data_IF_623056705399
#
_entry.id   IF_623056705399
#
_cell.length_a   1.000
_cell.length_b   1.000
_cell.length_c   1.000
_cell.angle_alpha   90.00
_cell.angle_beta   90.00
_cell.angle_gamma   90.00
#
_symmetry.space_group_name_H-M   'P 1'
#
loop_
_entity.id
_entity.type
_entity.pdbx_description
1 polymer ?
#
# COMPACT_ATOMS: atom_id res chain seq x y z
N UNK A 1 38.80 13.37 -2.26
CA UNK A 1 37.37 12.85 -2.55
C UNK A 1 37.40 11.30 -1.44
N UNK A 2 37.17 11.89 -0.25
CA UNK A 2 37.14 11.08 0.64
C UNK A 2 35.55 9.87 1.06
N UNK A 3 35.61 8.61 0.35
CA UNK A 3 34.41 8.36 0.87
C UNK A 3 34.31 7.65 2.22
N UNK A 4 33.36 8.20 2.85
CA UNK A 4 33.00 8.12 3.79
C UNK A 4 32.54 6.90 4.31
N UNK A 5 33.36 5.53 4.44
CA UNK A 5 31.97 4.24 4.68
C UNK A 5 31.44 4.14 5.82
N UNK A 6 30.17 3.40 5.78
CA UNK A 6 29.42 2.95 6.95
C UNK A 6 30.16 2.17 8.21
N UNK A 7 31.21 2.14 8.05
CA UNK A 7 31.87 2.06 9.25
C UNK A 7 31.91 3.04 10.39
N UNK A 8 31.72 4.55 9.81
CA UNK A 8 32.23 5.66 10.53
C UNK A 8 31.13 6.13 11.27
N UNK A 9 29.82 5.46 11.68
CA UNK A 9 28.74 5.84 12.35
C UNK A 9 28.93 5.06 13.67
N UNK A 10 29.47 5.56 14.66
CA UNK A 10 29.15 5.49 16.20
C UNK A 10 27.73 4.77 16.57
N UNK A 11 27.99 3.35 17.04
CA UNK A 11 26.29 3.14 17.11
C UNK A 11 25.67 3.82 18.41
N UNK A 12 26.49 4.09 19.30
CA UNK A 12 26.31 5.15 20.42
C UNK A 12 25.56 6.37 20.46
N UNK A 13 25.98 6.86 18.76
CA UNK A 13 24.76 8.17 19.29
C UNK A 13 23.52 8.14 18.16
N UNK A 14 23.10 7.00 18.26
CA UNK A 14 21.78 6.37 17.68
C UNK A 14 21.12 6.30 19.14
N UNK A 15 21.48 6.29 20.59
CA UNK A 15 20.72 6.44 21.72
C UNK A 15 19.88 7.79 21.66
N UNK A 16 18.73 7.96 21.89
CA UNK A 16 17.72 9.46 22.10
C UNK A 16 17.59 10.38 21.49
N UNK A 17 16.88 9.56 20.17
CA UNK A 17 15.36 9.76 19.73
C UNK A 17 14.74 8.77 20.07
N UNK A 18 13.99 9.06 20.74
CA UNK A 18 12.71 8.59 21.13
C UNK A 18 11.90 8.73 19.36
N UNK A 19 11.60 7.77 19.01
CA UNK A 19 11.13 7.61 17.76
C UNK A 19 9.64 8.83 18.82
N UNK A 20 9.24 10.02 18.44
CA UNK A 20 8.44 10.97 18.55
C UNK A 20 7.51 10.09 18.75
N UNK A 21 6.24 9.32 19.02
CA UNK A 21 4.89 9.17 18.81
C UNK A 21 4.24 9.63 18.04
N UNK A 22 4.69 9.52 16.88
CA UNK A 22 3.63 10.27 15.71
C UNK A 22 2.23 10.54 15.88
N UNK A 23 2.11 11.26 15.88
CA UNK A 23 0.51 11.90 17.11
C UNK A 23 -0.88 10.90 15.88
N UNK A 24 -1.14 9.51 16.14
CA UNK A 24 -1.76 9.10 15.00
C UNK A 24 -3.33 8.98 15.34
N UNK A 25 -3.16 10.36 15.27
CA UNK A 25 -4.76 10.77 15.26
C UNK A 25 -5.29 10.68 13.73
N UNK A 26 -4.49 10.92 12.47
CA UNK A 26 -5.21 10.93 11.70
C UNK A 26 -5.33 9.29 10.99
N UNK A 27 -5.83 8.28 11.28
CA UNK A 27 -5.74 7.12 11.13
C UNK A 27 -7.27 6.66 10.42
N UNK A 28 -7.53 5.90 9.88
CA UNK A 28 -9.26 5.22 9.11
C UNK A 28 -8.79 3.75 10.28
N UNK A 29 -9.70 3.43 11.37
CA UNK A 29 -10.12 2.78 11.98
C UNK A 29 -10.58 1.28 11.15
N UNK A 30 -10.41 -0.03 11.11
CA UNK A 30 -11.11 -1.18 10.39
C UNK A 30 -12.71 -1.50 11.30
N UNK A 31 -13.47 -1.52 10.57
CA UNK A 31 -14.37 -2.07 11.46
C UNK A 31 -14.10 -3.43 11.99
N UNK A 32 -13.57 -4.33 11.72
CA UNK A 32 -12.78 -5.75 11.67
C UNK A 32 -12.70 -5.43 13.17
N UNK A 33 -12.71 -6.95 14.30
CA UNK A 33 -12.36 -7.31 15.32
C UNK A 33 -10.77 -7.90 14.95
N UNK A 34 -10.09 -6.64 14.43
CA UNK A 34 -8.58 -7.21 13.90
C UNK A 34 -7.97 -6.16 14.54
N UNK A 35 -6.09 -5.98 14.56
CA UNK A 35 -5.30 -5.25 15.30
C UNK A 35 -4.69 -4.05 14.37
N UNK A 36 -5.37 -3.66 13.27
CA UNK A 36 -4.67 -2.68 12.41
C UNK A 36 -5.70 -1.98 11.74
N UNK A 37 -5.00 -0.41 11.04
CA UNK A 37 -5.29 0.12 10.62
C UNK A 37 -5.92 0.54 9.12
N UNK A 38 -7.36 0.96 8.11
CA UNK A 38 -6.92 0.94 7.19
C UNK A 38 -6.27 1.52 6.60
N UNK A 39 -5.98 2.92 7.19
CA UNK A 39 -4.80 3.73 6.64
C UNK A 39 -4.22 4.51 7.92
N UNK A 40 -2.91 4.66 7.88
CA UNK A 40 -2.65 5.71 8.68
C UNK A 40 -1.84 6.97 7.95
N UNK A 41 -2.36 8.27 8.30
CA UNK A 41 -1.41 9.62 7.32
C UNK A 41 -0.26 9.84 8.54
N UNK A 42 0.49 10.26 8.15
CA UNK A 42 1.89 10.98 9.04
C UNK A 42 2.05 12.23 7.97
N UNK A 43 1.91 13.40 8.49
CA UNK A 43 2.55 14.78 7.52
C UNK A 43 1.73 14.28 6.06
N UNK A 44 2.30 14.50 5.16
CA UNK A 44 1.78 14.31 3.64
C UNK A 44 1.74 12.72 3.13
N UNK A 45 2.41 11.62 4.18
CA UNK A 45 2.76 10.50 3.25
C UNK A 45 1.46 9.68 4.09
N UNK A 46 0.83 8.74 3.44
CA UNK A 46 -0.28 8.10 3.79
C UNK A 46 0.08 6.24 3.39
N UNK A 47 0.07 5.63 4.57
CA UNK A 47 -0.09 4.35 4.44
C UNK A 47 -0.83 3.60 4.38
N UNK A 48 -1.71 2.90 3.59
CA UNK A 48 -2.86 2.13 3.34
C UNK A 48 -2.46 0.27 3.34
N UNK A 49 -3.09 0.19 4.54
CA UNK A 49 -3.01 -1.31 4.42
C UNK A 49 -3.75 -2.20 3.59
N UNK A 50 -3.21 -3.22 3.39
CA UNK A 50 -3.55 -4.50 2.33
C UNK A 50 -5.54 -4.39 2.35
N UNK A 51 -5.24 -4.18 0.91
CA UNK A 51 -6.44 -4.30 0.66
C UNK A 51 -7.05 -5.32 -0.07
N UNK A 52 -8.61 -6.41 -0.07
CA UNK A 52 -8.40 -7.37 -0.89
C UNK A 52 -10.12 -7.42 -1.52
N UNK A 53 -10.34 -8.46 -2.48
CA UNK A 53 -11.75 -8.05 -3.11
C UNK A 53 -12.85 -8.03 -1.84
N UNK A 54 -14.10 -7.51 -2.13
CA UNK A 54 -15.38 -7.54 -1.65
C UNK A 54 -15.95 -8.70 -1.33
N UNK A 55 -15.86 -9.16 -2.40
CA UNK A 55 -16.58 -10.66 -2.86
C UNK A 55 -15.24 -11.50 -3.64
N UNK A 56 -15.41 -12.82 -3.28
CA UNK A 56 -14.44 -14.24 -4.22
C UNK A 56 -15.27 -14.93 -5.18
N UNK A 57 -16.71 -14.61 -4.85
CA UNK A 57 -17.85 -15.31 -6.03
C UNK A 57 -17.86 -14.80 -6.82
N UNK A 58 -16.75 -13.88 -7.45
CA UNK A 58 -17.28 -12.95 -8.55
C UNK A 58 -15.46 -13.49 -9.59
N UNK A 59 -15.38 -12.84 -10.52
CA UNK A 59 -14.54 -13.12 -11.58
C UNK A 59 -12.78 -12.78 -11.17
N UNK A 60 -11.87 -13.03 -11.46
CA UNK A 60 -10.21 -13.17 -11.20
C UNK A 60 -10.36 -11.47 -11.35
N UNK A 61 -11.00 -10.84 -12.73
CA UNK A 61 -10.52 -9.49 -12.77
C UNK A 61 -11.66 -9.14 -12.32
N UNK A 62 -12.34 -8.67 -11.59
CA UNK A 62 -13.68 -8.33 -11.09
C UNK A 62 -12.72 -8.10 -9.77
N UNK A 63 -12.17 -8.93 -8.81
CA UNK A 63 -11.67 -9.18 -7.88
C UNK A 63 -10.40 -7.98 -7.41
N UNK A 64 -9.71 -8.03 -9.41
CA UNK A 64 -8.46 -7.02 -9.43
C UNK A 64 -9.19 -5.38 -8.91
N UNK A 65 -10.47 -5.45 -9.82
CA UNK A 65 -11.29 -4.08 -9.60
C UNK A 65 -11.52 -3.77 -8.30
N UNK A 66 -12.00 -4.61 -7.83
CA UNK A 66 -12.45 -4.20 -6.33
C UNK A 66 -11.46 -3.74 -5.38
N UNK A 67 -10.35 -4.74 -5.32
CA UNK A 67 -9.24 -4.50 -4.81
C UNK A 67 -9.19 -3.01 -4.94
N UNK A 68 -8.70 -2.62 -6.35
CA UNK A 68 -8.22 -1.37 -6.63
C UNK A 68 -8.69 0.22 -6.15
N UNK A 69 -10.40 -0.42 -6.37
CA UNK A 69 -11.17 0.46 -5.66
C UNK A 69 -11.39 0.41 -4.25
N UNK A 70 -10.86 -0.52 -3.33
CA UNK A 70 -10.75 -0.30 -1.78
C UNK A 70 -9.60 0.51 -1.93
N UNK A 71 -8.32 0.72 -2.03
CA UNK A 71 -7.66 1.51 -1.66
C UNK A 71 -8.16 3.11 -2.09
N UNK A 72 -8.65 2.90 -3.59
CA UNK A 72 -9.17 4.10 -3.66
C UNK A 72 -10.03 4.75 -2.72
N UNK A 73 -10.65 4.14 -2.28
CA UNK A 73 -12.29 4.55 -0.86
C UNK A 73 -11.47 5.08 0.43
N UNK A 74 -10.10 4.27 0.33
CA UNK A 74 -9.73 4.22 1.99
C UNK A 74 -8.80 5.47 1.45
N UNK A 75 -7.97 6.05 0.44
CA UNK A 75 -7.66 7.30 0.31
C UNK A 75 -8.67 8.33 -0.05
N UNK A 76 -9.48 8.42 -0.30
CA UNK A 76 -10.40 8.97 -0.78
C UNK A 76 -11.01 9.68 0.89
N UNK A 77 -11.28 8.76 1.79
CA UNK A 77 -11.42 8.96 2.95
C UNK A 77 -10.09 10.13 4.05
N UNK A 78 -8.86 10.30 3.43
CA UNK A 78 -8.15 10.97 3.85
C UNK A 78 -8.14 12.30 2.78
N UNK A 79 -8.51 12.15 1.86
CA UNK A 79 -8.51 13.43 0.80
C UNK A 79 -7.30 13.06 -0.18
N UNK A 80 -6.94 12.28 -0.60
CA UNK A 80 -6.39 11.36 -1.41
C UNK A 80 -6.73 10.58 -2.44
N UNK A 81 -6.33 10.31 -3.37
CA UNK A 81 -6.40 9.51 -5.01
C UNK A 81 -6.05 8.51 -5.18
N UNK A 82 -5.88 8.04 -6.42
CA UNK A 82 -4.64 6.71 -7.01
C UNK A 82 -3.87 7.43 -7.69
N UNK A 83 -3.94 8.76 -8.08
CA UNK A 83 -2.87 9.45 -8.68
C UNK A 83 -1.67 9.94 -7.67
N UNK A 84 -2.46 9.99 -6.19
CA UNK A 84 -0.98 10.18 -5.07
C UNK A 84 -0.19 9.23 -4.73
N UNK A 85 -0.44 7.77 -5.37
CA UNK A 85 0.29 6.22 -4.98
C UNK A 85 1.63 6.51 -5.20
N UNK A 86 2.69 6.51 -4.30
CA UNK A 86 3.72 6.19 -5.21
C UNK A 86 4.48 4.69 -4.96
N UNK A 87 3.86 4.12 -4.07
CA UNK A 87 4.21 2.40 -4.00
C UNK A 87 3.03 1.46 -4.02
N UNK A 88 3.20 0.41 -4.50
CA UNK A 88 2.36 -0.18 -4.52
C UNK A 88 2.67 -1.68 -4.19
N UNK A 89 2.39 -2.74 -3.17
CA UNK A 89 2.61 -3.96 -3.43
C UNK A 89 1.56 -4.56 -3.71
N UNK A 90 1.15 -6.06 -4.55
CA UNK A 90 0.56 -6.72 -5.01
C UNK A 90 0.84 -8.33 -4.73
N UNK A 91 0.08 -8.97 -3.94
CA UNK A 91 0.19 -10.41 -3.41
C UNK A 91 -1.20 -11.12 -4.39
N UNK A 92 -0.61 -12.15 -5.04
CA UNK A 92 -1.44 -12.91 -5.86
C UNK A 92 -1.33 -14.24 -5.76
N UNK A 93 -2.58 -14.55 -6.12
CA UNK A 93 -2.53 -16.23 -6.28
C UNK A 93 -2.56 -16.62 -7.56
N UNK A 94 -1.18 -17.22 -8.00
CA UNK A 94 -1.37 -17.42 -9.93
C UNK A 94 -1.92 -18.02 -10.23
N UNK A 95 -2.50 -19.27 -9.65
CA UNK A 95 -3.11 -20.17 -9.71
C UNK A 95 -4.74 -19.68 -10.85
N UNK A 96 -5.41 -18.27 -10.29
CA UNK A 96 -6.38 -17.87 -10.62
C UNK A 96 -6.06 -16.22 -11.12
N UNK A 97 -4.91 -15.64 -11.29
CA UNK A 97 -4.48 -14.51 -11.77
C UNK A 97 -3.44 -14.24 -12.10
N UNK A 98 -3.21 -13.69 -13.33
CA UNK A 98 -2.24 -13.85 -14.29
C UNK A 98 -1.24 -12.70 -14.49
N UNK A 99 -0.20 -12.35 -14.23
CA UNK A 99 0.58 -11.42 -14.93
C UNK A 99 -0.06 -10.30 -15.91
N UNK A 100 -0.19 -10.92 -16.51
CA UNK A 100 -0.81 -10.48 -18.16
C UNK A 100 -2.30 -9.71 -17.48
N UNK A 101 -3.23 -10.56 -16.86
CA UNK A 101 -4.32 -9.78 -16.54
C UNK A 101 -3.98 -8.96 -15.63
N UNK A 102 -3.49 -8.80 -14.65
CA UNK A 102 -2.86 -7.79 -13.73
C UNK A 102 -2.65 -6.25 -14.35
N UNK A 103 -1.87 -6.65 -15.63
CA UNK A 103 -1.50 -5.51 -16.38
C UNK A 103 -2.38 -4.97 -17.26
N UNK A 104 -3.03 -5.62 -17.78
CA UNK A 104 -4.53 -4.88 -18.46
C UNK A 104 -5.34 -3.92 -17.85
N UNK A 105 -5.86 -4.83 -16.55
CA UNK A 105 -6.64 -3.90 -15.80
C UNK A 105 -6.08 -2.57 -14.98
N UNK A 106 -4.75 -2.90 -14.39
CA UNK A 106 -3.72 -2.31 -13.85
C UNK A 106 -4.13 -0.97 -14.49
N UNK A 107 -3.50 -1.09 -15.82
CA UNK A 107 -3.40 0.22 -16.65
C UNK A 107 -4.67 1.16 -16.88
N UNK A 108 -5.91 0.37 -16.57
CA UNK A 108 -7.16 1.05 -16.44
C UNK A 108 -7.32 2.49 -15.03
N UNK A 109 -6.57 2.01 -14.35
CA UNK A 109 -6.62 2.69 -12.70
C UNK A 109 -5.63 3.83 -12.86
N UNK A 110 -4.18 3.03 -13.14
CA UNK A 110 -2.88 3.99 -13.07
C UNK A 110 -2.30 4.25 -14.58
N UNK A 111 -1.67 5.40 -14.16
CA UNK A 111 -1.44 6.43 -15.56
C UNK A 111 0.07 6.87 -15.52
N UNK A 112 0.78 6.75 -16.38
CA UNK A 112 2.43 7.68 -15.96
C UNK A 112 2.54 9.00 -15.48
N UNK A 113 3.40 9.28 -14.45
CA UNK A 113 4.37 8.16 -14.24
C UNK A 113 3.49 7.50 -13.21
N UNK A 114 4.06 5.79 -13.55
CA UNK A 114 3.61 4.76 -12.68
C UNK A 114 4.24 4.82 -11.72
N UNK A 115 3.08 4.22 -10.15
CA UNK A 115 3.56 4.01 -8.87
C UNK A 115 5.03 2.73 -9.24
N UNK A 116 5.45 2.98 -8.40
CA UNK A 116 6.81 1.51 -8.12
C UNK A 116 6.17 0.61 -7.10
N UNK A 117 6.52 -0.82 -7.84
CA UNK A 117 5.38 -1.66 -8.14
C UNK A 117 6.24 -3.05 -7.64
N UNK A 118 5.83 -3.52 -6.21
CA UNK A 118 6.31 -4.87 -6.42
C UNK A 118 5.21 -6.24 -6.54
N UNK A 119 5.51 -7.29 -6.68
CA UNK A 119 4.57 -8.30 -7.25
C UNK A 119 5.10 -9.78 -6.75
N UNK A 120 4.47 -10.15 -5.71
CA UNK A 120 4.50 -11.69 -5.44
C UNK A 120 3.95 -12.55 -5.12
N UNK A 121 3.84 -13.77 -5.45
CA UNK A 121 3.28 -14.97 -4.84
C UNK A 121 2.70 -15.51 -3.49
N UNK A 122 1.81 -15.40 -2.98
CA UNK A 122 1.70 -16.23 -1.74
C UNK A 122 0.34 -16.44 -1.61
N UNK A 123 0.45 -17.72 -0.64
CA UNK A 123 -1.25 -17.99 -0.24
C UNK A 123 -1.75 -17.50 1.17
N UNK A 124 -2.77 -16.65 0.54
CA UNK A 124 -3.50 -15.71 1.72
C UNK A 124 -5.23 -15.44 1.81
N UNK A 125 -5.37 -16.93 1.15
CA UNK A 125 -7.01 -17.16 1.54
C UNK A 125 -7.95 -16.53 0.34
N UNK A 126 -7.30 -15.43 -0.46
CA UNK A 126 -7.83 -14.77 -1.62
C UNK A 126 -7.18 -14.54 -2.97
N UNK A 127 -7.29 -14.11 -4.07
CA UNK A 127 -6.80 -14.23 -5.17
C UNK A 127 -6.08 -12.93 -5.03
N UNK A 128 -6.46 -11.91 -4.54
CA UNK A 128 -5.45 -10.62 -5.01
C UNK A 128 -5.70 -9.75 -3.80
N UNK A 129 -4.26 -8.96 -3.07
CA UNK A 129 -4.45 -8.09 -2.02
C UNK A 129 -3.09 -7.54 -2.65
N UNK A 130 -3.59 -6.02 -2.10
CA UNK A 130 -2.57 -4.55 -2.71
C UNK A 130 -2.55 -3.56 -1.19
N UNK A 131 -1.24 -3.62 -0.72
CA UNK A 131 -0.97 -1.74 0.26
C UNK A 131 -0.11 -0.89 -1.17
N UNK A 132 -0.82 -0.12 -0.27
CA UNK A 132 -0.09 1.23 -0.93
C UNK A 132 0.45 2.16 0.10
N UNK A 133 1.44 2.67 -0.84
CA UNK A 133 2.18 4.39 -0.18
C UNK A 133 1.54 5.54 -1.04
N UNK A 134 1.21 6.50 -0.47
CA UNK A 134 0.50 7.98 -0.91
C UNK A 134 1.33 8.86 -0.37
N UNK A 135 1.41 10.05 -1.05
CA UNK A 135 2.31 11.19 -0.45
C UNK A 135 1.03 11.96 -1.35
N UNK A 136 0.36 12.91 -0.36
CA UNK A 136 -0.39 13.91 -0.91
C UNK A 136 -0.41 15.29 0.20
N UNK A 137 0.61 16.10 -0.27
CA UNK A 137 0.28 17.37 0.29
C UNK A 137 -0.62 18.26 0.34
N UNK A 138 -1.02 18.99 1.57
CA UNK A 138 -2.45 19.12 2.50
C UNK A 138 -2.60 20.90 1.20
#
# INVERSE_FOLDING_TARGET
MNKTTLSDIDANQIKNEKKEVYNMKDYIKTNLPLAYSEAVKIDNTIYVAGQGPDSLDVSAEEQIRQTIKNIEKVLSNVGAGLEDIVKVTVILNYDKITPQMLEEIYKEYFKEPYPARTVFKSDIGFNIQIDAIAVKEN
#
